data_IF_138661756186
#
_entry.id   IF_138661756186
#
_cell.length_a   1.000
_cell.length_b   1.000
_cell.length_c   1.000
_cell.angle_alpha   90.00
_cell.angle_beta   90.00
_cell.angle_gamma   90.00
#
_symmetry.space_group_name_H-M   'P 1'
#
loop_
_entity.id
_entity.type
_entity.pdbx_description
1 polymer ?
#
# COMPACT_ATOMS: atom_id res chain seq x y z
N UNK A 1 24.60 37.71 2.76
CA UNK A 1 24.43 38.06 4.06
C UNK A 1 23.06 38.33 4.05
N UNK A 2 21.91 37.44 4.48
CA UNK A 2 20.24 38.54 4.33
C UNK A 2 20.53 38.91 5.80
N UNK A 3 20.82 39.78 6.00
CA UNK A 3 20.26 40.98 7.61
C UNK A 3 19.52 40.76 7.96
N UNK A 4 18.44 39.43 8.55
CA UNK A 4 16.95 39.06 9.39
C UNK A 4 16.77 39.73 10.32
N UNK A 5 15.53 40.81 10.19
CA UNK A 5 15.46 41.47 11.71
C UNK A 5 15.71 41.06 13.08
N UNK A 6 16.10 41.44 13.65
CA UNK A 6 16.44 40.46 15.45
C UNK A 6 15.45 39.79 15.72
N UNK A 7 15.01 38.73 16.06
CA UNK A 7 13.71 38.22 16.79
C UNK A 7 13.21 37.17 15.89
N UNK A 8 13.45 36.57 15.01
CA UNK A 8 12.94 36.80 13.40
C UNK A 8 13.37 34.85 13.10
N UNK A 9 13.06 33.76 13.69
CA UNK A 9 13.45 32.46 13.12
C UNK A 9 13.23 32.04 12.15
N UNK A 10 13.61 31.92 10.85
CA UNK A 10 13.20 31.38 9.81
C UNK A 10 13.35 30.03 9.25
N UNK A 11 12.95 29.20 8.87
CA UNK A 11 13.33 27.68 8.96
C UNK A 11 12.86 26.77 9.47
N UNK A 12 12.52 25.26 8.47
CA UNK A 12 11.65 23.94 9.06
C UNK A 12 12.18 23.85 10.72
N UNK A 13 11.53 24.42 11.50
CA UNK A 13 12.06 23.85 13.09
C UNK A 13 11.34 22.79 13.53
N UNK A 14 11.51 21.91 14.06
CA UNK A 14 11.16 20.32 14.53
C UNK A 14 10.31 21.23 15.93
N UNK A 15 9.48 21.15 16.48
CA UNK A 15 9.52 20.91 18.04
C UNK A 15 9.76 20.24 18.95
N UNK A 16 10.77 20.69 19.35
CA UNK A 16 11.24 19.80 20.40
C UNK A 16 10.21 18.64 21.40
N UNK A 17 10.56 17.58 21.25
CA UNK A 17 9.44 17.00 22.18
C UNK A 17 10.05 16.95 23.52
N UNK A 18 9.01 17.19 24.54
CA UNK A 18 9.37 17.25 25.69
C UNK A 18 9.51 16.24 26.61
N UNK A 19 10.46 15.57 26.86
CA UNK A 19 11.14 14.62 27.36
C UNK A 19 9.97 13.81 28.56
N UNK A 20 9.36 12.77 28.06
CA UNK A 20 8.26 12.02 28.65
C UNK A 20 9.50 11.27 29.98
N UNK A 21 8.67 11.60 31.05
CA UNK A 21 9.21 10.35 32.10
C UNK A 21 8.42 9.25 32.01
N UNK A 22 9.63 7.92 32.75
CA UNK A 22 8.31 6.68 32.08
C UNK A 22 8.04 6.66 33.02
N UNK A 23 6.88 6.69 32.91
CA UNK A 23 5.39 6.01 33.11
C UNK A 23 5.36 4.65 33.24
N UNK A 24 5.35 4.07 34.34
CA UNK A 24 5.18 2.54 34.20
C UNK A 24 4.12 1.77 33.78
N UNK A 25 4.68 0.84 33.32
CA UNK A 25 3.76 -0.10 32.49
C UNK A 25 2.60 -0.59 32.81
N UNK A 26 1.39 -0.62 32.55
CA UNK A 26 1.11 -1.57 32.73
C UNK A 26 1.10 -3.02 32.78
N UNK A 27 0.65 -3.84 33.98
CA UNK A 27 0.75 -5.29 34.02
C UNK A 27 0.36 -6.46 33.09
N UNK A 28 0.44 -6.23 32.34
CA UNK A 28 -0.37 -7.24 31.58
C UNK A 28 -0.36 -8.71 32.34
N UNK A 29 -1.66 -8.90 32.76
CA UNK A 29 -2.21 -9.96 33.30
C UNK A 29 -2.48 -10.88 32.56
N UNK A 30 -1.90 -11.40 31.43
CA UNK A 30 -2.40 -12.59 30.32
C UNK A 30 -3.56 -13.34 30.40
N UNK A 31 -4.56 -13.16 29.71
CA UNK A 31 -5.74 -13.55 29.89
C UNK A 31 -5.23 -15.44 29.60
N UNK A 32 -4.56 -15.28 29.13
CA UNK A 32 -3.82 -16.73 28.88
C UNK A 32 -2.79 -17.44 29.42
N UNK A 33 -2.17 -16.93 31.10
CA UNK A 33 -0.96 -17.36 31.67
C UNK A 33 -1.15 -17.71 32.78
N UNK A 34 -2.24 -18.46 32.81
CA UNK A 34 -2.75 -19.57 33.88
C UNK A 34 -3.74 -20.48 33.84
N UNK A 35 -3.51 -21.38 32.57
CA UNK A 35 -4.15 -22.81 31.95
C UNK A 35 -2.90 -23.68 32.57
N UNK A 36 -2.44 -23.99 33.89
CA UNK A 36 -1.71 -25.59 34.35
C UNK A 36 -1.64 -26.77 33.08
N UNK A 37 0.13 -26.68 32.45
CA UNK A 37 0.28 -26.96 31.99
C UNK A 37 1.36 -28.13 32.41
N UNK A 38 1.23 -28.48 34.06
CA UNK A 38 1.29 -29.76 33.78
C UNK A 38 0.69 -30.78 33.22
N UNK A 39 1.01 -30.87 32.06
CA UNK A 39 0.53 -32.02 31.29
C UNK A 39 1.33 -33.61 32.35
N UNK A 40 0.32 -34.10 33.27
CA UNK A 40 1.24 -35.43 33.88
C UNK A 40 1.64 -36.75 32.34
N UNK A 41 2.87 -36.50 32.45
CA UNK A 41 4.00 -37.42 31.34
C UNK A 41 2.56 -38.41 31.49
N UNK A 42 2.33 -38.58 30.25
CA UNK A 42 1.08 -39.72 30.07
C UNK A 42 1.75 -41.16 29.54
N UNK A 43 1.50 -42.16 31.10
CA UNK A 43 1.65 -43.47 31.09
C UNK A 43 1.99 -44.26 29.58
N UNK A 44 3.12 -44.48 29.26
CA UNK A 44 3.45 -44.62 28.59
C UNK A 44 2.24 -45.81 28.13
N UNK A 45 1.53 -47.03 28.94
CA UNK A 45 -0.14 -47.59 28.90
C UNK A 45 -1.10 -46.37 28.30
N UNK A 46 -1.34 -45.03 28.82
CA UNK A 46 -1.98 -44.19 28.67
C UNK A 46 -1.80 -43.90 26.76
N UNK A 47 -0.45 -43.54 26.65
CA UNK A 47 0.00 -43.57 25.00
C UNK A 47 -0.68 -44.55 24.30
N UNK A 48 -0.06 -45.47 24.87
CA UNK A 48 -0.94 -46.67 23.52
C UNK A 48 -2.21 -47.34 24.10
N UNK A 49 -2.96 -46.97 24.63
CA UNK A 49 -4.55 -47.35 24.86
C UNK A 49 -4.85 -45.59 23.53
N UNK A 50 -4.66 -44.89 24.13
CA UNK A 50 -4.96 -43.39 23.29
C UNK A 50 -4.53 -43.51 21.39
N UNK A 51 -3.50 -44.48 21.27
CA UNK A 51 -2.92 -44.53 19.95
C UNK A 51 -3.75 -46.07 19.41
N UNK A 52 -4.43 -46.30 20.12
CA UNK A 52 -5.20 -48.14 19.78
C UNK A 52 -6.32 -47.23 18.92
N UNK A 53 -6.48 -48.52 17.38
CA UNK A 53 -7.28 -48.49 16.68
C UNK A 53 -8.42 -48.32 16.96
N UNK A 54 -8.94 -48.79 18.19
CA UNK A 54 -10.59 -48.78 18.69
C UNK A 54 -10.67 -47.44 19.57
N UNK A 55 -9.49 -46.31 20.20
CA UNK A 55 -9.25 -44.98 20.58
C UNK A 55 -10.16 -44.64 19.20
N UNK A 56 -9.08 -44.18 18.47
CA UNK A 56 -8.83 -43.53 17.42
C UNK A 56 -10.52 -43.41 16.43
N UNK A 57 -10.91 -44.91 16.65
CA UNK A 57 -12.39 -44.80 15.84
C UNK A 57 -13.21 -44.07 16.68
N UNK A 58 -13.40 -44.29 17.93
CA UNK A 58 -14.37 -43.76 18.97
C UNK A 58 -14.35 -42.59 18.77
N UNK A 59 -13.01 -41.59 18.74
CA UNK A 59 -12.67 -40.35 18.64
C UNK A 59 -13.25 -39.73 16.98
N UNK A 60 -12.74 -40.73 15.86
CA UNK A 60 -13.50 -40.08 14.62
C UNK A 60 -15.12 -40.11 14.79
N UNK A 61 -15.41 -41.44 15.53
CA UNK A 61 -17.41 -40.79 15.75
C UNK A 61 -17.94 -39.97 16.13
N UNK A 62 -16.84 -39.58 17.07
CA UNK A 62 -17.95 -38.09 18.29
C UNK A 62 -17.14 -37.20 17.15
N UNK A 63 -16.14 -37.26 16.56
CA UNK A 63 -15.70 -36.18 15.79
C UNK A 63 -16.98 -35.51 14.39
N UNK A 64 -17.28 -37.08 13.72
CA UNK A 64 -18.42 -37.07 12.90
C UNK A 64 -19.68 -36.45 13.27
N UNK A 65 -20.21 -37.07 14.69
CA UNK A 65 -21.24 -36.72 15.11
C UNK A 65 -21.42 -34.77 15.08
N UNK A 66 -20.14 -34.49 15.61
CA UNK A 66 -20.26 -33.08 16.17
C UNK A 66 -20.27 -31.96 14.77
N UNK A 67 -19.53 -32.64 14.14
CA UNK A 67 -19.49 -31.82 12.44
C UNK A 67 -20.86 -31.99 12.20
N UNK A 68 -21.71 -33.59 11.86
CA UNK A 68 -23.33 -33.43 11.17
C UNK A 68 -23.70 -32.51 12.32
N UNK A 69 -23.74 -32.31 13.94
CA UNK A 69 -24.55 -31.36 14.07
C UNK A 69 -24.24 -30.04 14.14
N UNK A 70 -22.84 -29.90 13.96
CA UNK A 70 -22.66 -28.26 13.68
C UNK A 70 -22.84 -27.37 12.11
N UNK A 71 -23.23 -28.72 11.09
CA UNK A 71 -23.33 -28.68 9.55
C UNK A 71 -25.20 -28.79 9.39
N UNK A 72 -25.91 -29.20 10.82
CA UNK A 72 -27.12 -29.07 10.89
C UNK A 72 -27.97 -27.86 11.23
N UNK A 73 -26.54 -26.90 12.49
CA UNK A 73 -27.53 -25.49 13.04
C UNK A 73 -26.95 -24.88 12.00
N UNK A 74 -25.56 -24.20 11.35
CA UNK A 74 -25.31 -24.11 10.27
C UNK A 74 -24.25 -24.36 8.86
N UNK A 75 -24.99 -24.25 7.73
CA UNK A 75 -24.42 -25.12 6.91
C UNK A 75 -23.04 -24.21 6.24
N UNK A 76 -22.83 -22.72 6.63
CA UNK A 76 -21.63 -21.92 6.43
C UNK A 76 -20.89 -22.20 7.11
N UNK A 77 -20.48 -23.21 8.20
CA UNK A 77 -19.88 -22.97 9.68
C UNK A 77 -18.53 -23.24 9.29
N UNK A 78 -18.34 -23.64 8.10
CA UNK A 78 -17.01 -24.32 7.77
C UNK A 78 -16.60 -23.50 6.70
N UNK A 79 -17.16 -22.44 6.10
CA UNK A 79 -17.19 -21.21 5.29
C UNK A 79 -16.00 -19.96 5.36
N UNK A 80 -14.95 -20.42 5.53
CA UNK A 80 -14.11 -19.85 6.03
C UNK A 80 -13.90 -18.23 4.93
N UNK A 81 -14.42 -18.17 3.61
CA UNK A 81 -14.26 -17.83 2.57
C UNK A 81 -15.53 -16.46 2.44
N UNK A 82 -16.48 -17.08 2.97
CA UNK A 82 -17.41 -15.86 2.96
C UNK A 82 -16.94 -15.14 4.10
N UNK A 83 -16.10 -15.28 5.44
CA UNK A 83 -15.99 -14.71 6.37
C UNK A 83 -14.81 -13.36 6.46
N UNK A 84 -14.27 -13.73 5.03
CA UNK A 84 -12.74 -12.98 4.49
C UNK A 84 -13.37 -11.92 3.48
N UNK A 85 -14.48 -12.32 2.23
CA UNK A 85 -15.33 -11.69 1.73
C UNK A 85 -15.79 -11.04 2.52
N UNK A 86 -16.52 -11.37 3.07
CA UNK A 86 -17.49 -9.88 4.35
C UNK A 86 -16.43 -8.81 4.76
N UNK A 87 -15.65 -9.28 4.89
CA UNK A 87 -14.18 -7.97 5.36
C UNK A 87 -13.58 -7.25 4.41
N UNK A 88 -13.19 -8.26 3.13
CA UNK A 88 -12.71 -6.85 2.07
C UNK A 88 -14.22 -6.71 1.39
N UNK A 89 -15.51 -7.00 1.67
CA UNK A 89 -16.59 -6.18 1.06
C UNK A 89 -16.73 -4.64 1.80
N UNK A 90 -16.48 -5.06 3.17
CA UNK A 90 -17.15 -3.85 4.57
C UNK A 90 -15.94 -3.16 3.98
N UNK A 91 -14.92 -3.52 3.87
CA UNK A 91 -13.49 -2.66 3.31
C UNK A 91 -13.53 -1.62 2.27
N UNK A 92 -13.37 -2.61 1.28
CA UNK A 92 -14.27 -1.39 0.30
C UNK A 92 -15.55 -0.60 0.24
N UNK A 93 -16.06 -0.73 0.92
CA UNK A 93 -17.36 -0.48 1.03
C UNK A 93 -16.87 0.69 1.74
N UNK A 94 -16.15 0.97 2.90
CA UNK A 94 -16.00 2.14 3.68
C UNK A 94 -14.43 2.79 3.01
N UNK A 95 -13.82 2.36 1.61
CA UNK A 95 -12.81 3.07 1.22
C UNK A 95 -13.52 3.49 0.60
N UNK A 96 -14.65 3.19 -0.20
CA UNK A 96 -15.70 4.30 -1.58
C UNK A 96 -16.43 5.23 -0.54
N UNK A 97 -16.84 4.95 0.52
CA UNK A 97 -17.60 5.77 1.60
C UNK A 97 -16.55 7.04 1.78
N UNK A 98 -15.10 6.59 2.00
CA UNK A 98 -14.60 8.02 2.44
C UNK A 98 -13.98 8.37 0.97
N UNK A 99 -13.44 7.90 0.15
CA UNK A 99 -13.60 8.52 -1.15
C UNK A 99 -14.84 9.82 -1.66
N UNK A 100 -15.54 9.27 -1.49
CA UNK A 100 -16.93 9.88 -1.75
C UNK A 100 -17.01 10.96 -0.74
N UNK A 101 -16.22 10.80 0.66
CA UNK A 101 -16.75 11.71 1.75
C UNK A 101 -15.60 12.78 1.66
N UNK A 102 -14.66 12.57 1.33
CA UNK A 102 -13.26 13.64 0.36
C UNK A 102 -13.62 14.38 -0.72
N UNK A 103 -14.47 13.70 -1.60
CA UNK A 103 -14.71 14.13 -2.51
C UNK A 103 -16.39 15.12 -2.00
N UNK A 104 -17.06 15.25 -1.57
CA UNK A 104 -18.04 16.02 -0.90
C UNK A 104 -16.84 17.43 -0.04
N UNK A 105 -16.33 16.87 0.65
CA UNK A 105 -15.18 17.89 1.24
C UNK A 105 -14.54 19.11 0.71
N UNK A 106 -14.91 19.06 -0.75
CA UNK A 106 -14.15 19.72 -2.36
C UNK A 106 -12.85 19.72 -1.92
N UNK A 107 -12.07 19.89 -3.22
CA UNK A 107 -10.56 20.22 -3.42
C UNK A 107 -9.90 21.26 -2.67
N UNK A 108 -9.14 20.81 -2.44
CA UNK A 108 -8.11 21.40 -1.56
C UNK A 108 -7.42 22.38 -1.76
N UNK A 109 -7.78 23.78 -1.42
CA UNK A 109 -8.12 25.02 -1.99
C UNK A 109 -6.80 25.50 -2.80
N UNK A 110 -5.68 24.63 -2.82
CA UNK A 110 -4.55 24.69 -3.77
C UNK A 110 -4.02 23.86 -4.84
N UNK A 111 -4.70 22.41 -4.71
CA UNK A 111 -4.15 21.25 -5.72
C UNK A 111 -4.42 21.57 -7.05
N UNK A 112 -5.40 22.28 -7.49
CA UNK A 112 -6.09 22.71 -8.60
C UNK A 112 -4.81 23.67 -9.39
N UNK A 113 -4.24 24.92 -8.90
CA UNK A 113 -2.73 25.86 -8.83
C UNK A 113 -1.31 25.01 -8.66
N UNK A 114 -1.13 23.91 -8.11
CA UNK A 114 -0.15 23.10 -8.12
C UNK A 114 -0.10 21.76 -9.36
N UNK A 115 -1.41 22.00 -9.97
CA UNK A 115 -1.23 21.05 -11.26
C UNK A 115 -1.19 21.51 -12.21
N UNK A 116 -2.28 23.07 -12.28
CA UNK A 116 -1.25 23.62 -13.51
C UNK A 116 -0.34 23.99 -13.57
N UNK A 117 0.67 24.65 -12.54
CA UNK A 117 2.05 24.74 -12.56
C UNK A 117 3.00 23.39 -12.39
N UNK A 118 2.27 22.56 -12.35
CA UNK A 118 3.33 21.46 -12.66
C UNK A 118 3.23 21.11 -14.57
N UNK A 119 2.17 21.48 -14.73
CA UNK A 119 1.45 21.21 -16.28
C UNK A 119 1.97 22.42 -16.95
N UNK A 120 2.40 23.60 -16.32
CA UNK A 120 3.08 24.71 -16.87
C UNK A 120 4.60 24.93 -17.21
N UNK A 121 4.96 23.95 -16.30
CA UNK A 121 6.52 23.53 -15.62
C UNK A 121 7.11 22.51 -17.06
N UNK A 122 6.08 21.47 -16.90
CA UNK A 122 6.38 20.50 -18.51
C UNK A 122 6.35 20.92 -19.48
N UNK A 123 5.29 21.86 -19.50
CA UNK A 123 5.31 22.41 -21.31
C UNK A 123 6.72 23.44 -21.60
N UNK A 124 7.45 23.91 -20.56
CA UNK A 124 8.52 24.82 -20.58
C UNK A 124 9.87 24.01 -20.90
N UNK A 125 9.61 23.02 -20.08
CA UNK A 125 10.64 22.03 -20.17
C UNK A 125 11.06 21.25 -21.59
N UNK A 126 9.45 21.27 -22.17
CA UNK A 126 9.58 20.50 -22.95
C UNK A 126 10.26 21.23 -24.90
N UNK A 127 9.78 22.75 -24.53
CA UNK A 127 10.00 23.76 -24.94
C UNK A 127 12.21 24.01 -25.62
N UNK A 128 12.43 23.74 -24.03
CA UNK A 128 13.85 23.85 -23.89
C UNK A 128 14.88 22.49 -24.29
N UNK A 129 14.21 21.38 -23.88
CA UNK A 129 14.52 20.52 -24.25
C UNK A 129 14.81 20.50 -26.18
N UNK A 130 13.44 20.84 -26.70
CA UNK A 130 13.45 21.04 -28.29
C UNK A 130 14.40 22.14 -28.78
N UNK A 131 14.35 22.97 -28.18
CA UNK A 131 15.50 24.31 -28.52
C UNK A 131 17.05 23.51 -28.36
N UNK A 132 17.00 22.83 -27.40
CA UNK A 132 18.23 22.30 -27.23
C UNK A 132 18.97 20.99 -28.25
N UNK A 133 17.49 20.32 -28.33
CA UNK A 133 18.04 19.53 -29.58
C UNK A 133 18.17 20.09 -30.89
N UNK A 134 17.32 21.48 -31.63
CA UNK A 134 17.58 22.11 -32.81
C UNK A 134 18.86 22.63 -32.58
N UNK A 135 19.57 23.01 -31.84
CA UNK A 135 21.03 23.32 -31.38
C UNK A 135 22.02 22.36 -31.85
N UNK A 136 21.66 20.95 -31.12
CA UNK A 136 22.76 20.24 -31.52
C UNK A 136 22.28 19.90 -32.83
N UNK A 137 21.35 19.40 -33.17
CA UNK A 137 20.62 18.99 -34.96
C UNK A 137 21.88 20.21 -36.05
N UNK A 138 21.56 21.30 -35.49
CA UNK A 138 22.56 22.22 -36.03
C UNK A 138 24.18 22.40 -36.47
N UNK A 139 24.40 22.25 -35.22
CA UNK A 139 25.84 21.63 -34.98
C UNK A 139 26.14 20.45 -35.58
N UNK A 140 25.39 19.38 -35.46
CA UNK A 140 25.49 18.19 -36.43
C UNK A 140 25.25 18.01 -37.66
N UNK A 141 24.48 18.89 -37.81
CA UNK A 141 24.27 19.55 -39.29
C UNK A 141 25.36 20.37 -40.01
N UNK A 142 26.14 21.24 -39.07
CA UNK A 142 27.73 21.60 -39.98
C UNK A 142 28.78 20.86 -39.79
N UNK A 143 28.66 19.68 -39.00
CA UNK A 143 29.94 18.64 -38.98
C UNK A 143 29.72 17.44 -40.27
N UNK A 144 28.47 16.89 -40.30
CA UNK A 144 27.80 15.73 -41.02
C UNK A 144 27.32 16.03 -42.13
N UNK A 145 26.57 17.38 -42.67
CA UNK A 145 25.96 17.70 -43.48
C UNK A 145 25.43 16.92 -44.58
N UNK A 146 26.81 16.37 -45.42
CA UNK A 146 27.44 15.35 -46.67
C UNK A 146 26.91 13.73 -46.33
N UNK A 147 26.45 13.78 -45.18
CA UNK A 147 26.54 12.17 -44.93
C UNK A 147 25.05 11.70 -44.96
N UNK A 148 24.15 10.70 -45.08
CA UNK A 148 23.08 9.47 -45.12
C UNK A 148 22.19 10.09 -44.05
N UNK A 149 21.29 10.54 -43.87
CA UNK A 149 20.55 10.67 -42.31
C UNK A 149 19.13 9.56 -42.56
N UNK A 150 19.37 8.08 -41.71
CA UNK A 150 18.22 7.31 -41.59
C UNK A 150 17.41 7.62 -40.18
N UNK A 151 16.13 7.86 -40.39
CA UNK A 151 15.30 8.07 -39.43
C UNK A 151 14.15 7.19 -39.67
N UNK A 152 13.62 6.81 -37.97
CA UNK A 152 12.41 5.29 -38.21
C UNK A 152 11.06 6.39 -38.19
N UNK A 153 10.24 5.29 -38.07
CA UNK A 153 9.00 5.51 -38.84
C UNK A 153 8.30 5.94 -37.54
N UNK A 154 8.96 5.96 -36.26
CA UNK A 154 8.11 6.72 -35.14
C UNK A 154 8.17 8.37 -34.71
N UNK A 155 9.98 8.33 -34.90
CA UNK A 155 10.43 9.50 -35.16
C UNK A 155 9.81 10.59 -36.29
N UNK A 156 9.57 10.10 -37.45
CA UNK A 156 8.99 11.03 -38.36
C UNK A 156 7.43 11.34 -38.14
N UNK A 157 6.60 10.39 -37.39
CA UNK A 157 5.09 10.52 -36.55
C UNK A 157 5.30 11.98 -35.89
N UNK A 158 6.09 11.51 -34.59
CA UNK A 158 6.61 12.71 -33.63
C UNK A 158 6.61 13.90 -34.22
N UNK A 159 8.07 14.22 -35.56
CA UNK A 159 8.37 15.69 -35.86
C UNK A 159 6.39 16.46 -36.75
N UNK A 160 6.08 15.43 -37.18
CA UNK A 160 4.96 16.07 -37.95
C UNK A 160 3.97 16.33 -37.16
N UNK A 161 3.88 15.15 -35.70
CA UNK A 161 2.84 15.95 -34.87
C UNK A 161 3.21 17.86 -34.25
N UNK A 162 4.52 17.78 -34.03
CA UNK A 162 5.35 18.81 -33.35
C UNK A 162 4.70 19.84 -34.66
N UNK A 163 5.14 19.59 -35.74
CA UNK A 163 5.22 20.90 -36.88
C UNK A 163 3.65 21.37 -36.95
N UNK A 164 2.50 20.07 -37.30
CA UNK A 164 1.28 20.56 -36.99
C UNK A 164 0.60 21.48 -35.88
N UNK A 165 1.65 21.59 -34.59
CA UNK A 165 0.99 22.34 -33.89
C UNK A 165 1.32 23.78 -33.24
N UNK A 166 2.62 24.03 -34.21
CA UNK A 166 3.30 25.39 -34.39
C UNK A 166 2.40 25.96 -35.20
#
# INVERSE_FOLDING_TARGET
MVIGQAGKKYGLHRPGAPAAKPGAAPKGGGIFGDDDDETPAASEDALKKLSSDKHKELMRKRAEKEMKKALAEDASIFDYDGALDGIHKEREEAEVNKKAAHKERGEVRYVHQLLEKTRERKKEDEKLFEKRMVKELEAEKEEFGDTEKFVTAAYKRQLLATKAFE
#
